data_IF_590966905794
#
_entry.id   IF_590966905794
#
_cell.length_a   1.000
_cell.length_b   1.000
_cell.length_c   1.000
_cell.angle_alpha   90.00
_cell.angle_beta   90.00
_cell.angle_gamma   90.00
#
_symmetry.space_group_name_H-M   'P 1'
#
loop_
_entity.id
_entity.type
_entity.pdbx_description
1 polymer ?
#
# COMPACT_ATOMS: atom_id res chain seq x y z
N UNK A 1 11.64 -12.12 27.71
CA UNK A 1 12.93 -11.22 27.05
C UNK A 1 12.68 -11.97 25.03
N UNK A 2 12.30 -11.57 24.83
CA UNK A 2 11.72 -11.93 23.34
C UNK A 2 12.05 -10.70 22.11
N UNK A 3 12.73 -11.10 21.52
CA UNK A 3 13.82 -10.18 20.57
C UNK A 3 12.54 -9.09 19.48
N UNK A 4 12.60 -8.10 19.61
CA UNK A 4 12.30 -6.82 18.95
C UNK A 4 12.85 -7.18 17.19
N UNK A 5 12.04 -8.20 16.57
CA UNK A 5 12.38 -7.88 15.02
C UNK A 5 12.11 -6.66 14.34
N UNK A 6 13.38 -5.79 14.04
CA UNK A 6 13.34 -4.53 13.53
C UNK A 6 13.81 -4.89 11.66
N UNK A 7 12.93 -3.98 10.83
CA UNK A 7 13.02 -3.82 9.63
C UNK A 7 12.51 -2.66 8.95
N UNK A 8 13.25 -1.83 8.23
CA UNK A 8 13.47 -0.04 7.36
C UNK A 8 12.25 -0.69 6.62
N UNK A 9 11.51 0.31 6.63
CA UNK A 9 10.74 0.76 5.24
C UNK A 9 10.93 2.06 4.94
N UNK A 10 11.85 1.82 3.83
CA UNK A 10 11.89 3.09 2.79
C UNK A 10 10.37 3.45 1.94
N UNK A 11 10.05 4.87 2.02
CA UNK A 11 9.38 4.79 1.01
C UNK A 11 9.68 6.49 -0.01
N UNK A 12 9.55 5.76 -0.94
CA UNK A 12 10.52 6.27 -2.02
C UNK A 12 8.89 7.14 -3.40
N UNK A 13 8.24 7.95 -3.48
CA UNK A 13 7.04 8.31 -4.30
C UNK A 13 8.32 9.28 -5.94
N UNK A 14 8.02 8.72 -6.48
CA UNK A 14 8.46 9.36 -7.96
C UNK A 14 7.37 9.98 -8.84
N UNK A 15 7.16 11.01 -8.94
CA UNK A 15 6.25 11.44 -10.23
C UNK A 15 7.56 11.69 -11.48
N UNK A 16 7.38 11.20 -12.98
CA UNK A 16 8.03 11.28 -13.48
C UNK A 16 7.69 12.86 -14.30
N UNK A 17 9.21 13.78 -13.92
CA UNK A 17 9.41 14.21 -15.12
C UNK A 17 11.05 14.11 -15.18
N UNK A 18 11.47 13.73 -16.12
CA UNK A 18 12.97 13.72 -16.60
C UNK A 18 14.04 13.77 -15.84
N UNK A 19 14.74 12.91 -14.83
CA UNK A 19 16.27 12.97 -15.11
C UNK A 19 16.62 12.44 -13.70
N UNK A 20 17.80 11.47 -13.42
CA UNK A 20 18.10 11.08 -12.52
C UNK A 20 19.12 11.82 -11.56
N UNK A 21 18.80 11.83 -10.59
CA UNK A 21 20.13 12.02 -9.22
C UNK A 21 19.57 11.86 -8.15
N UNK A 22 20.54 11.18 -6.76
CA UNK A 22 20.10 11.24 -5.58
C UNK A 22 19.70 12.47 -4.92
N UNK A 23 19.14 12.64 -4.53
CA UNK A 23 18.21 14.61 -3.75
C UNK A 23 18.26 13.70 -2.28
N UNK A 24 19.16 14.29 -1.26
CA UNK A 24 19.07 14.14 -0.25
C UNK A 24 17.30 14.99 0.44
N UNK A 25 16.80 14.24 1.46
CA UNK A 25 15.25 14.58 2.27
C UNK A 25 14.76 15.93 2.18
N UNK A 26 14.01 15.88 1.06
CA UNK A 26 13.28 17.64 1.22
C UNK A 26 11.91 17.41 1.52
N UNK A 27 11.74 17.65 2.34
CA UNK A 27 10.43 17.69 2.63
C UNK A 27 9.44 19.02 2.09
N UNK A 28 9.06 18.53 1.08
CA UNK A 28 8.04 19.75 0.20
C UNK A 28 8.94 20.09 -0.93
N UNK A 29 8.79 19.38 -2.55
CA UNK A 29 8.91 20.45 -3.89
C UNK A 29 7.32 20.27 -4.16
N UNK A 30 7.48 21.51 -4.50
CA UNK A 30 5.55 21.87 -5.45
C UNK A 30 5.18 20.86 -6.54
N UNK A 31 5.99 19.65 -6.42
CA UNK A 31 5.55 18.71 -8.13
C UNK A 31 4.74 17.13 -7.54
N UNK A 32 4.83 16.89 -6.55
CA UNK A 32 4.12 15.97 -5.53
C UNK A 32 5.11 14.80 -4.91
N UNK A 33 6.53 15.36 -5.54
CA UNK A 33 7.21 14.00 -4.74
C UNK A 33 7.71 14.14 -3.14
N UNK A 34 7.92 13.46 -2.65
CA UNK A 34 8.64 12.89 -1.52
C UNK A 34 9.18 11.49 -0.96
N UNK A 35 10.17 11.49 -0.33
CA UNK A 35 10.86 10.28 -0.02
C UNK A 35 10.76 10.25 1.93
N UNK A 36 10.44 9.20 2.29
CA UNK A 36 10.79 8.70 3.73
C UNK A 36 11.83 7.59 4.14
N UNK A 37 13.04 8.13 4.26
CA UNK A 37 14.26 7.48 4.52
C UNK A 37 14.05 6.70 6.76
N UNK A 38 13.06 6.96 6.85
CA UNK A 38 12.35 6.51 8.28
C UNK A 38 11.40 7.34 8.27
N UNK A 39 11.00 7.55 9.83
CA UNK A 39 9.24 8.11 10.03
C UNK A 39 9.60 8.69 11.49
N UNK A 40 10.12 8.91 11.93
CA UNK A 40 10.74 9.31 13.24
C UNK A 40 10.76 11.12 13.07
N UNK A 41 9.63 11.48 13.60
CA UNK A 41 9.45 13.05 13.12
C UNK A 41 9.04 13.36 11.77
N UNK A 42 8.56 12.40 10.73
CA UNK A 42 8.03 12.35 9.19
C UNK A 42 7.01 13.53 9.41
N UNK A 43 5.79 13.17 10.30
CA UNK A 43 4.84 14.76 10.55
C UNK A 43 3.50 13.66 9.62
N UNK A 44 3.78 12.19 9.15
CA UNK A 44 2.70 11.71 8.69
C UNK A 44 0.89 11.65 9.98
N UNK A 45 0.41 11.52 9.46
CA UNK A 45 -0.92 11.40 9.75
C UNK A 45 -1.06 9.94 10.08
N UNK A 46 -1.69 9.72 11.09
CA UNK A 46 -1.91 8.17 10.90
C UNK A 46 -3.22 8.17 11.67
N UNK A 47 -3.68 6.79 11.51
CA UNK A 47 -4.94 6.61 11.77
C UNK A 47 -5.12 5.22 12.22
N UNK A 48 -5.96 4.89 12.76
CA UNK A 48 -6.01 3.27 14.32
C UNK A 48 -5.02 3.22 14.77
N UNK A 49 -4.69 1.68 14.41
CA UNK A 49 -3.60 1.03 15.22
C UNK A 49 -1.99 2.24 14.65
N UNK A 50 -2.05 2.68 13.78
CA UNK A 50 -0.97 3.42 12.64
C UNK A 50 0.34 3.83 14.24
N UNK A 51 1.59 3.78 13.99
CA UNK A 51 2.60 3.99 14.79
C UNK A 51 3.58 4.35 14.13
N UNK A 52 4.80 5.01 14.63
CA UNK A 52 6.20 5.38 14.69
C UNK A 52 6.77 4.73 15.65
N UNK A 53 7.58 3.73 15.96
CA UNK A 53 8.43 3.25 16.88
C UNK A 53 9.02 3.62 17.21
N UNK A 54 10.05 4.04 18.54
CA UNK A 54 10.85 4.23 19.02
C UNK A 54 12.27 4.38 17.66
N UNK A 55 12.68 3.34 17.38
CA UNK A 55 13.41 3.56 16.23
C UNK A 55 13.33 4.00 14.54
N UNK A 56 12.13 4.46 14.72
CA UNK A 56 11.66 5.00 13.72
C UNK A 56 11.27 4.61 12.36
N UNK A 57 10.60 3.22 12.82
CA UNK A 57 10.04 2.38 11.77
C UNK A 57 8.20 2.85 11.91
N UNK A 58 7.54 2.55 10.79
CA UNK A 58 6.18 2.60 10.37
C UNK A 58 5.18 1.12 11.35
N UNK A 59 4.66 1.06 12.16
CA UNK A 59 3.88 -0.32 12.47
C UNK A 59 2.31 0.43 12.05
N UNK A 60 2.16 -0.68 11.27
CA UNK A 60 0.57 -0.23 10.83
C UNK A 60 -0.47 -0.84 11.94
N UNK A 61 0.04 -2.38 12.06
CA UNK A 61 -0.87 -3.46 13.16
C UNK A 61 0.10 -4.13 13.63
N UNK A 62 -0.09 -4.69 14.60
CA UNK A 62 0.53 -5.80 15.35
C UNK A 62 -0.04 -7.47 15.45
N UNK A 63 0.54 -7.99 16.41
CA UNK A 63 -0.07 -9.54 16.91
C UNK A 63 -2.04 -9.10 17.46
N UNK A 64 -2.49 -8.10 17.61
CA UNK A 64 -3.81 -8.07 18.28
C UNK A 64 -4.53 -7.84 16.88
N UNK A 65 -5.74 -8.77 17.23
CA UNK A 65 -6.81 -9.53 16.64
C UNK A 65 -7.92 -7.86 15.78
N UNK A 66 -8.93 -8.20 15.01
CA UNK A 66 -9.53 -7.26 14.35
C UNK A 66 -9.40 -5.57 14.90
N UNK A 67 -7.97 -5.12 13.88
CA UNK A 67 -7.47 -3.63 14.30
C UNK A 67 -7.25 -3.72 12.89
N UNK A 68 -7.05 -2.41 12.46
CA UNK A 68 -6.54 -1.84 11.52
C UNK A 68 -5.90 -0.68 11.53
N UNK A 69 -5.05 -0.02 10.69
CA UNK A 69 -3.74 0.82 10.77
C UNK A 69 -3.96 1.75 9.54
N UNK A 70 -3.21 2.95 9.22
CA UNK A 70 -3.65 3.53 8.15
C UNK A 70 -2.34 4.51 8.27
N UNK A 71 -1.45 4.91 7.29
CA UNK A 71 -0.93 5.95 7.65
C UNK A 71 -0.85 7.01 6.10
N UNK A 72 -0.73 8.66 6.55
CA UNK A 72 -1.18 9.18 4.95
C UNK A 72 0.00 10.02 4.71
N UNK A 73 0.30 10.43 3.78
CA UNK A 73 0.54 11.50 3.19
C UNK A 73 0.30 12.82 3.66
N UNK A 74 0.50 13.69 4.96
CA UNK A 74 -0.12 14.93 5.46
C UNK A 74 -0.37 15.78 3.82
N UNK A 75 0.03 15.98 2.73
CA UNK A 75 -0.16 16.94 1.97
C UNK A 75 -0.73 16.47 0.42
N UNK A 76 -2.38 16.50 0.31
CA UNK A 76 -2.94 16.05 -0.68
C UNK A 76 -2.14 15.91 -2.10
N UNK A 77 -2.28 14.64 -2.51
CA UNK A 77 -1.76 14.69 -4.01
C UNK A 77 -2.89 14.71 -5.07
N UNK A 78 -2.11 15.53 -6.40
CA UNK A 78 -3.41 15.61 -6.78
C UNK A 78 -2.90 14.83 -8.44
N UNK A 79 -4.02 14.07 -8.63
CA UNK A 79 -3.83 13.09 -9.50
C UNK A 79 -4.64 13.29 -10.71
N UNK A 80 -4.90 14.18 -11.03
CA UNK A 80 -5.70 15.22 -12.11
C UNK A 80 -5.38 16.12 -12.66
N UNK A 81 -4.95 16.80 -13.86
CA UNK A 81 -4.47 18.20 -14.61
C UNK A 81 -5.69 18.85 -14.18
N UNK A 82 -7.40 18.65 -14.28
CA UNK A 82 -8.15 19.55 -13.95
C UNK A 82 -9.06 18.98 -13.33
N UNK A 83 -9.78 19.65 -12.52
CA UNK A 83 -11.44 19.42 -12.38
C UNK A 83 -11.96 19.29 -13.70
N UNK A 84 -12.60 17.83 -13.97
CA UNK A 84 -13.52 17.24 -14.93
C UNK A 84 -14.49 18.26 -15.38
N UNK A 85 -14.47 19.32 -16.31
CA UNK A 85 -15.76 19.83 -16.84
C UNK A 85 -16.48 18.49 -17.54
N UNK A 86 -17.84 18.75 -17.20
CA UNK A 86 -18.61 17.37 -17.98
C UNK A 86 -18.30 17.24 -19.71
N UNK A 87 -17.43 18.01 -19.95
CA UNK A 87 -16.83 17.52 -21.48
C UNK A 87 -15.58 17.36 -21.99
N UNK A 88 -14.95 17.49 -20.86
CA UNK A 88 -13.33 17.00 -21.08
C UNK A 88 -13.16 16.02 -20.50
N UNK A 89 -12.08 14.82 -20.77
CA UNK A 89 -11.67 13.95 -20.35
C UNK A 89 -10.52 14.43 -19.37
N UNK A 90 -10.45 14.45 -17.99
CA UNK A 90 -9.25 14.88 -17.03
C UNK A 90 -8.12 14.07 -17.43
N UNK A 91 -7.23 14.48 -18.19
CA UNK A 91 -5.56 13.40 -18.27
C UNK A 91 -5.24 12.93 -16.42
N UNK A 92 -5.41 11.57 -16.03
CA UNK A 92 -4.73 11.21 -15.29
C UNK A 92 -2.92 11.31 -15.27
N UNK A 93 -2.48 12.06 -14.18
CA UNK A 93 -1.09 12.15 -13.60
C UNK A 93 -0.68 10.39 -13.54
N UNK A 94 0.71 10.43 -14.35
CA UNK A 94 1.10 9.31 -14.24
C UNK A 94 2.39 9.60 -12.77
N UNK A 95 2.22 8.07 -12.06
CA UNK A 95 2.49 8.27 -10.77
C UNK A 95 3.64 6.98 -10.15
N UNK A 96 4.93 7.13 -9.75
CA UNK A 96 5.46 5.80 -9.15
C UNK A 96 5.75 5.74 -7.71
N UNK A 97 5.67 4.45 -6.91
CA UNK A 97 5.89 4.91 -5.48
C UNK A 97 6.84 3.53 -5.11
N UNK A 98 7.63 3.56 -4.61
CA UNK A 98 8.18 2.48 -4.14
C UNK A 98 8.18 2.46 -2.59
N UNK A 99 8.09 1.52 -2.19
CA UNK A 99 8.05 0.86 -0.43
C UNK A 99 8.83 -0.56 -0.01
N UNK A 100 9.87 -0.16 1.14
CA UNK A 100 9.86 -1.69 1.82
C UNK A 100 8.91 -2.18 2.97
N UNK A 101 8.46 -3.03 2.96
CA UNK A 101 7.39 -3.62 3.56
C UNK A 101 8.02 -4.86 4.27
N UNK A 102 7.61 -5.12 5.60
CA UNK A 102 7.83 -6.48 6.41
C UNK A 102 6.24 -6.64 6.57
N UNK A 103 5.91 -8.49 6.83
CA UNK A 103 4.71 -8.86 7.40
C UNK A 103 5.12 -9.69 7.85
N UNK A 104 5.20 -9.85 8.88
CA UNK A 104 5.39 -10.89 10.19
C UNK A 104 4.09 -11.34 11.15
N UNK A 105 4.04 -13.05 10.56
CA UNK A 105 3.24 -13.35 11.55
C UNK A 105 3.78 -14.42 12.42
N UNK A 106 3.18 -14.02 13.43
CA UNK A 106 2.95 -14.88 15.21
C UNK A 106 3.12 -16.18 14.67
N UNK A 107 2.69 -16.53 14.21
CA UNK A 107 2.35 -18.09 13.63
C UNK A 107 3.34 -18.26 11.97
N UNK A 108 3.91 -19.29 11.99
CA UNK A 108 4.90 -19.87 10.45
C UNK A 108 3.35 -20.05 9.53
N UNK A 109 2.05 -20.52 10.47
CA UNK A 109 1.46 -20.76 8.91
C UNK A 109 -0.32 -20.03 9.26
N UNK A 110 0.08 -18.86 10.04
CA UNK A 110 -1.36 -17.64 10.18
C UNK A 110 -0.52 -16.72 9.90
N UNK A 111 -1.05 -15.72 8.90
CA UNK A 111 -1.01 -14.86 8.65
C UNK A 111 -1.98 -13.74 9.14
N UNK A 112 -1.64 -11.88 9.22
CA UNK A 112 -2.17 -11.42 9.04
C UNK A 112 -3.50 -11.34 7.73
N UNK A 113 -4.07 -10.07 7.47
CA UNK A 113 -4.81 -10.23 6.22
C UNK A 113 -4.32 -9.89 5.07
N UNK A 114 -3.63 -8.67 5.22
CA UNK A 114 -2.66 -8.17 4.21
C UNK A 114 -2.19 -6.91 4.66
N UNK A 115 -1.65 -5.94 3.41
CA UNK A 115 -1.08 -4.74 3.41
C UNK A 115 -2.32 -4.10 1.61
N UNK A 116 -2.12 -2.81 1.94
CA UNK A 116 -2.33 -2.19 0.51
C UNK A 116 -1.60 -0.59 0.93
N UNK A 117 -1.35 -0.36 -0.76
CA UNK A 117 -0.90 0.90 -1.04
C UNK A 117 -2.46 1.29 -1.89
N UNK A 118 -2.90 2.48 -1.13
CA UNK A 118 -3.75 3.00 -1.74
C UNK A 118 -4.27 4.57 -1.69
N UNK A 119 -5.09 4.76 -2.80
CA UNK A 119 -5.16 6.10 -3.01
C UNK A 119 -6.63 6.48 -2.97
N UNK A 120 -7.17 7.31 -2.31
CA UNK A 120 -8.35 7.82 -2.02
C UNK A 120 -9.13 9.20 -1.50
N UNK A 121 -10.11 9.81 -1.98
CA UNK A 121 -10.05 11.47 -2.07
C UNK A 121 -10.38 11.96 -0.42
N UNK A 122 -10.22 11.14 0.89
CA UNK A 122 -10.71 11.21 2.06
C UNK A 122 -9.52 9.97 2.84
N UNK A 123 -9.09 11.06 4.10
CA UNK A 123 -8.22 10.48 5.07
C UNK A 123 -9.30 9.52 6.56
N UNK A 124 -10.86 9.81 5.86
CA UNK A 124 -11.39 9.21 6.92
C UNK A 124 -11.70 7.61 6.72
N UNK A 125 -11.10 7.27 6.98
CA UNK A 125 -11.86 5.33 7.14
C UNK A 125 -11.87 5.10 8.21
N UNK A 126 -12.89 5.78 9.02
CA UNK A 126 -13.42 5.03 10.66
C UNK A 126 -14.47 4.04 10.35
N UNK A 127 -15.65 4.33 9.00
CA UNK A 127 -16.68 2.93 8.57
C UNK A 127 -15.51 1.71 8.20
N UNK A 128 -14.30 1.75 8.02
CA UNK A 128 -13.85 0.61 7.07
C UNK A 128 -13.73 -0.36 8.00
N UNK A 129 -13.80 -1.64 7.69
CA UNK A 129 -13.73 -2.65 9.01
C UNK A 129 -12.58 -3.41 8.75
N UNK A 130 -11.76 -3.48 9.84
CA UNK A 130 -10.75 -4.48 9.58
C UNK A 130 -10.54 -6.14 9.17
N UNK A 131 -9.66 -6.90 8.90
CA UNK A 131 -9.98 -8.12 8.99
C UNK A 131 -9.96 -7.93 7.21
N UNK A 132 -10.42 -9.09 6.79
CA UNK A 132 -10.12 -9.38 5.08
C UNK A 132 -10.81 -7.62 3.77
N UNK A 133 -11.12 -6.98 4.90
CA UNK A 133 -11.48 -5.74 4.04
C UNK A 133 -10.06 -4.75 3.77
N UNK A 134 -8.82 -5.07 4.43
CA UNK A 134 -7.64 -4.40 4.25
C UNK A 134 -8.11 -3.15 4.79
N UNK A 135 -9.06 -2.79 5.62
CA UNK A 135 -9.37 -1.70 6.38
C UNK A 135 -9.46 -0.25 5.20
N UNK A 136 -10.13 -1.03 4.23
CA UNK A 136 -10.64 0.68 2.92
C UNK A 136 -11.80 0.02 3.09
N UNK A 137 -12.40 -1.05 3.11
CA UNK A 137 -13.64 -1.39 2.34
C UNK A 137 -14.93 -2.18 4.20
N UNK A 138 -15.84 -2.02 3.86
CA UNK A 138 -17.27 -2.87 4.58
C UNK A 138 -17.96 -3.39 4.30
N UNK A 139 -18.88 -4.32 4.48
CA UNK A 139 -19.71 -5.14 4.08
C UNK A 139 -21.17 -4.16 2.91
N UNK A 140 -21.25 -2.84 3.43
CA UNK A 140 -22.14 -2.39 2.91
C UNK A 140 -21.59 -1.54 1.63
N UNK A 141 -20.25 -1.00 1.53
CA UNK A 141 -19.63 -0.27 0.10
C UNK A 141 -18.78 -0.64 -0.52
N UNK A 142 -17.87 -1.99 -0.26
CA UNK A 142 -17.43 -3.34 -0.85
C UNK A 142 -17.79 -3.31 -2.33
N UNK A 143 -17.35 -2.49 -3.63
CA UNK A 143 -17.56 -2.65 -4.88
C UNK A 143 -18.20 -1.45 -5.23
N UNK A 144 -18.41 -0.29 -3.87
CA UNK A 144 -19.35 0.55 -4.70
C UNK A 144 -18.23 2.36 -5.23
N UNK A 145 -19.12 2.22 -6.42
CA UNK A 145 -18.27 3.27 -7.17
C UNK A 145 -18.07 5.01 -6.72
N UNK A 146 -18.99 4.78 -5.61
CA UNK A 146 -18.60 6.37 -5.10
C UNK A 146 -17.57 6.32 -4.02
N UNK A 147 -17.13 5.04 -3.98
CA UNK A 147 -15.59 5.17 -2.79
C UNK A 147 -14.66 5.78 -3.52
N UNK A 148 -14.33 5.80 -4.86
CA UNK A 148 -13.42 6.45 -5.16
C UNK A 148 -11.74 5.67 -5.28
N UNK A 149 -11.69 4.82 -4.50
CA UNK A 149 -10.28 3.93 -4.01
C UNK A 149 -9.84 3.18 -5.08
N UNK A 150 -8.54 3.21 -5.44
CA UNK A 150 -7.50 2.71 -6.19
C UNK A 150 -6.88 2.00 -5.18
N UNK A 151 -6.46 0.69 -5.05
CA UNK A 151 -5.29 -0.42 -4.75
C UNK A 151 -4.71 -0.80 -4.84
N UNK A 152 -3.34 -1.53 -4.40
CA UNK A 152 -2.63 -2.38 -4.46
C UNK A 152 -2.26 -3.36 -3.41
N UNK A 153 -3.29 -4.14 -3.24
CA UNK A 153 -3.03 -5.08 -2.16
C UNK A 153 -2.34 -6.14 -2.21
N UNK A 154 -1.66 -6.77 -1.28
CA UNK A 154 -0.58 -7.46 -1.00
C UNK A 154 -1.48 -8.85 0.31
N UNK A 155 -2.11 -9.33 -0.73
CA UNK A 155 -3.02 -10.50 0.59
C UNK A 155 -2.39 -11.57 0.57
N UNK A 156 -2.77 -12.28 1.92
CA UNK A 156 -1.95 -13.12 2.64
C UNK A 156 -3.36 -14.46 3.04
N UNK A 157 -4.18 -14.23 2.92
CA UNK A 157 -5.33 -14.79 3.00
C UNK A 157 -6.70 -15.40 1.69
N UNK A 158 -6.31 -16.22 1.98
CA UNK A 158 -7.96 -16.45 0.95
C UNK A 158 -9.34 -16.24 1.37
N UNK A 159 -9.85 -15.67 0.40
CA UNK A 159 -11.44 -14.96 1.13
C UNK A 159 -11.85 -15.48 -0.12
N UNK A 160 -12.89 -16.47 -0.30
CA UNK A 160 -13.40 -16.92 -1.16
C UNK A 160 -15.01 -16.00 -2.35
N UNK A 161 -14.94 -15.09 -0.95
CA UNK A 161 -16.31 -13.99 -1.08
C UNK A 161 -15.66 -13.21 -1.74
N UNK A 162 -14.39 -12.60 -2.21
CA UNK A 162 -13.28 -11.46 -2.66
C UNK A 162 -12.92 -12.21 -3.88
N UNK A 163 -13.30 -13.64 -4.59
CA UNK A 163 -12.53 -14.56 -5.56
C UNK A 163 -11.03 -13.90 -5.74
N UNK A 164 -10.14 -14.35 -4.62
CA UNK A 164 -9.13 -14.23 -3.90
C UNK A 164 -8.55 -15.62 -5.01
N UNK A 165 -7.50 -15.72 -5.87
CA UNK A 165 -7.12 -16.42 -6.75
C UNK A 165 -5.82 -17.76 -5.82
N UNK A 166 -5.70 -17.00 -4.51
CA UNK A 166 -5.22 -17.98 -3.64
C UNK A 166 -4.75 -17.47 -2.25
N UNK A 167 -3.80 -17.70 -1.34
CA UNK A 167 -3.67 -17.05 -0.05
C UNK A 167 -2.25 -16.13 0.03
N UNK A 168 -1.89 -16.23 -1.22
CA UNK A 168 -0.68 -15.18 -1.01
C UNK A 168 -0.49 -14.64 -2.83
N UNK A 169 -1.57 -13.52 -2.86
CA UNK A 169 -1.52 -12.90 -4.03
C UNK A 169 -1.10 -11.11 -4.43
N UNK A 170 -1.32 -10.84 -5.00
CA UNK A 170 -0.81 -9.49 -5.28
C UNK A 170 -1.58 -8.57 -6.30
N UNK A 171 -2.77 -8.04 -5.96
CA UNK A 171 -4.34 -7.67 -6.20
C UNK A 171 -4.35 -5.77 -6.51
N UNK A 172 -4.90 -6.29 -7.55
CA UNK A 172 -5.48 -4.62 -7.89
C UNK A 172 -6.71 -4.03 -7.83
N UNK A 173 -7.07 -3.16 -6.94
CA UNK A 173 -8.82 -3.23 -6.29
C UNK A 173 -9.27 -1.38 -6.53
N UNK A 174 -10.04 -1.80 -7.51
CA UNK A 174 -11.03 -0.63 -7.91
C UNK A 174 -12.29 -0.19 -7.11
N UNK A 175 -12.40 0.21 -6.38
CA UNK A 175 -13.41 0.71 -5.63
C UNK A 175 -14.09 -0.97 -4.49
N UNK A 176 -13.44 -1.66 -4.37
CA UNK A 176 -14.00 -2.68 -3.43
C UNK A 176 -12.71 -3.91 -3.45
N UNK A 177 -12.64 -4.98 -3.15
CA UNK A 177 -11.79 -6.10 -3.02
C UNK A 177 -11.82 -7.11 -3.90
N UNK A 178 -13.00 -7.09 -4.66
CA UNK A 178 -12.97 -8.16 -5.62
C UNK A 178 -11.83 -7.44 -6.87
N UNK A 179 -10.53 -7.95 -6.77
CA UNK A 179 -9.22 -7.65 -8.08
C UNK A 179 -9.53 -7.56 -9.16
N UNK A 180 -9.50 -6.35 -9.52
CA UNK A 180 -9.41 -6.03 -11.53
C UNK A 180 -8.20 -7.12 -12.39
N UNK A 181 -7.28 -7.43 -11.23
CA UNK A 181 -6.30 -7.99 -11.87
C UNK A 181 -5.27 -8.17 -10.76
N UNK A 182 -5.47 -9.65 -10.70
CA UNK A 182 -4.64 -10.60 -9.35
C UNK A 182 -3.49 -11.42 -10.33
N UNK A 183 -2.30 -11.37 -9.06
CA UNK A 183 -1.11 -12.43 -9.28
C UNK A 183 -0.91 -13.10 -8.31
N UNK A 184 0.08 -14.86 -8.64
CA UNK A 184 0.23 -14.69 -7.20
C UNK A 184 1.64 -14.25 -6.91
N UNK A 185 2.20 -14.29 -5.76
CA UNK A 185 3.18 -13.26 -4.70
C UNK A 185 4.11 -14.24 -5.52
N UNK A 186 5.19 -13.32 -6.14
CA UNK A 186 6.54 -14.43 -6.94
C UNK A 186 7.10 -13.60 -7.87
N UNK A 187 8.21 -14.06 -8.39
CA UNK A 187 9.32 -13.16 -9.07
C UNK A 187 9.55 -14.13 -10.63
N UNK A 188 9.84 -13.44 -11.51
CA UNK A 188 10.52 -14.69 -12.40
C UNK A 188 12.02 -14.53 -12.27
N UNK A 189 12.50 -15.85 -12.22
CA UNK A 189 14.12 -15.55 -12.10
C UNK A 189 15.01 -15.13 -13.59
N UNK A 190 16.08 -14.23 -13.38
CA UNK A 190 16.29 -13.70 -14.59
C UNK A 190 17.26 -14.58 -15.59
N UNK A 191 17.42 -16.04 -14.46
CA UNK A 191 18.83 -16.59 -15.20
C UNK A 191 17.93 -17.94 -16.12
N UNK A 192 16.32 -18.20 -15.34
CA UNK A 192 15.90 -19.63 -15.46
C UNK A 192 14.66 -18.63 -16.30
N UNK A 193 14.03 -17.70 -16.24
CA UNK A 193 12.51 -17.41 -16.33
C UNK A 193 11.62 -18.19 -15.47
N UNK A 194 12.21 -19.17 -14.41
CA UNK A 194 11.12 -20.05 -13.66
C UNK A 194 10.74 -19.10 -12.42
N UNK A 195 9.21 -19.12 -12.43
CA UNK A 195 8.24 -18.49 -11.49
C UNK A 195 8.74 -19.34 -10.22
N UNK A 196 9.17 -18.12 -9.26
CA UNK A 196 9.37 -18.31 -7.68
C UNK A 196 8.90 -17.94 -6.81
N UNK A 197 7.89 -18.82 -6.07
CA UNK A 197 7.44 -18.49 -5.14
C UNK A 197 7.55 -17.48 -4.43
N UNK A 198 7.10 -16.72 -3.43
CA UNK A 198 7.17 -15.26 -2.68
C UNK A 198 6.54 -15.13 -1.36
N UNK A 199 6.52 -15.97 -0.41
CA UNK A 199 5.93 -15.48 0.75
C UNK A 199 5.79 -14.07 1.31
N UNK A 200 4.67 -13.54 1.29
CA UNK A 200 4.58 -12.17 1.73
C UNK A 200 4.61 -11.97 2.89
N UNK A 201 4.08 -12.90 3.62
CA UNK A 201 4.85 -13.01 5.60
C UNK A 201 5.53 -13.97 5.75
N UNK A 202 6.61 -14.49 4.82
CA UNK A 202 7.70 -14.69 5.40
C UNK A 202 8.45 -13.77 6.91
N UNK A 203 8.11 -12.24 6.67
CA UNK A 203 8.97 -11.46 7.96
C UNK A 203 10.19 -11.15 7.27
N UNK A 204 10.69 -11.05 6.07
CA UNK A 204 12.09 -10.99 5.23
C UNK A 204 11.25 -9.17 4.78
N UNK A 205 12.49 -8.48 4.62
CA UNK A 205 11.82 -7.18 3.98
C UNK A 205 11.90 -6.97 2.97
N UNK A 206 10.74 -6.84 1.70
CA UNK A 206 10.44 -6.88 0.37
C UNK A 206 10.34 -5.36 0.01
N UNK A 207 10.42 -5.05 -1.11
CA UNK A 207 10.87 -3.63 -1.76
C UNK A 207 9.84 -4.14 -2.92
N UNK A 208 8.54 -2.84 -2.79
CA UNK A 208 7.22 -3.06 -4.04
C UNK A 208 7.60 -1.85 -4.64
N UNK A 209 7.11 -2.03 -5.87
CA UNK A 209 7.46 -0.75 -6.91
C UNK A 209 5.83 -1.04 -7.25
N UNK A 210 5.44 0.28 -7.67
CA UNK A 210 3.75 0.53 -8.22
C UNK A 210 4.26 1.84 -9.40
N UNK A 211 3.76 1.96 -10.55
CA UNK A 211 3.62 2.37 -11.53
C UNK A 211 2.13 2.56 -12.04
N UNK A 212 2.10 3.80 -12.31
CA UNK A 212 0.86 4.10 -12.96
C UNK A 212 1.28 4.82 -14.09
N UNK A 213 0.53 4.22 -15.23
CA UNK A 213 0.77 5.81 -16.49
C UNK A 213 -0.38 6.04 -17.12
N UNK A 214 -0.79 7.57 -17.08
CA UNK A 214 -1.77 8.66 -17.19
C UNK A 214 -1.84 8.16 -18.44
N UNK A 215 -1.19 8.38 -19.43
CA UNK A 215 -0.76 8.26 -21.45
C UNK A 215 -1.59 6.78 -22.14
#
# INVERSE_FOLDING_TARGET
>A
MLASLSFLVLLVCHFHGLSHAAVPATAGGGDGQFVYNGFAGAGLDLDGMAVVEPDGKLMLTNVTSQLKGHVFHPAPLRFHDRAPAPTQNSTARSFSTTFVFAIAAEYVTVSGNGLAFFVTPSKNLSAASPSQFLGLFNNENNGNASNHVLAVELDTILNPEFRDINSNHVGVDVNGLVSVAAEPAGYYADDTGVFKNLSLYSGDAMQVWVDYDGQ
#
